data_IF_817980215264
#
_entry.id   IF_817980215264
#
_cell.length_a   1.000
_cell.length_b   1.000
_cell.length_c   1.000
_cell.angle_alpha   90.00
_cell.angle_beta   90.00
_cell.angle_gamma   90.00
#
_symmetry.space_group_name_H-M   'P 1'
#
loop_
_entity.id
_entity.type
_entity.pdbx_description
1 polymer ?
#
# COMPACT_ATOMS: atom_id res chain seq x y z
N UNK A 1 -18.84 31.51 -13.59
CA UNK A 1 -19.12 30.36 -13.40
C UNK A 1 -18.36 29.07 -13.94
N UNK A 2 -17.69 28.48 -13.01
CA UNK A 2 -16.34 28.15 -13.55
C UNK A 2 -16.78 26.63 -13.26
N UNK A 3 -17.24 25.94 -12.52
CA UNK A 3 -18.07 24.68 -12.85
C UNK A 3 -18.22 24.43 -14.09
N UNK A 4 -18.81 25.45 -15.37
CA UNK A 4 -19.58 25.43 -16.55
C UNK A 4 -18.11 25.05 -17.58
N UNK A 5 -17.21 26.12 -17.06
CA UNK A 5 -16.08 26.18 -17.71
C UNK A 5 -15.13 24.77 -17.45
N UNK A 6 -14.97 24.33 -16.76
CA UNK A 6 -14.86 22.94 -16.34
C UNK A 6 -14.92 22.06 -17.05
N UNK A 7 -16.45 21.80 -17.18
CA UNK A 7 -17.34 20.38 -17.73
C UNK A 7 -16.95 20.77 -19.21
N UNK A 8 -17.09 21.90 -20.07
CA UNK A 8 -16.74 22.40 -21.02
C UNK A 8 -15.46 21.89 -21.46
N UNK A 9 -14.24 21.74 -20.90
CA UNK A 9 -13.30 21.82 -20.77
C UNK A 9 -12.78 20.30 -21.32
N UNK A 10 -13.65 19.39 -19.98
CA UNK A 10 -13.26 18.22 -19.71
C UNK A 10 -14.26 17.53 -20.96
N UNK A 11 -14.96 17.66 -21.77
CA UNK A 11 -16.03 17.29 -22.80
C UNK A 11 -14.79 17.82 -24.30
N UNK A 12 -14.21 18.94 -24.22
CA UNK A 12 -13.22 19.41 -24.98
C UNK A 12 -12.53 18.33 -25.50
N UNK A 13 -11.42 17.96 -23.91
CA UNK A 13 -10.88 17.05 -24.19
C UNK A 13 -10.62 15.98 -24.45
N UNK A 14 -11.61 15.12 -24.17
CA UNK A 14 -12.72 13.64 -24.30
C UNK A 14 -12.92 13.77 -26.14
N UNK A 15 -13.72 14.45 -25.75
CA UNK A 15 -14.35 14.68 -27.43
C UNK A 15 -15.69 14.47 -27.20
N UNK A 16 -16.39 14.90 -25.88
CA UNK A 16 -17.74 14.28 -25.78
C UNK A 16 -18.49 15.94 -25.13
N UNK A 17 -20.19 15.66 -25.44
CA UNK A 17 -20.67 16.57 -25.00
C UNK A 17 -21.12 17.12 -23.47
N UNK A 18 -20.93 17.83 -22.93
CA UNK A 18 -21.22 18.73 -21.20
C UNK A 18 -22.55 18.02 -21.53
N UNK A 19 -23.42 17.80 -20.79
CA UNK A 19 -25.00 17.29 -20.29
C UNK A 19 -25.67 18.01 -19.01
N UNK A 20 -26.19 18.50 -18.78
CA UNK A 20 -26.02 19.41 -16.97
C UNK A 20 -27.70 18.93 -16.93
N UNK A 21 -27.62 17.93 -15.56
CA UNK A 21 -28.56 16.98 -15.13
C UNK A 21 -30.16 18.15 -14.34
N UNK A 22 -29.97 19.00 -15.16
CA UNK A 22 -31.15 19.84 -13.67
C UNK A 22 -31.16 19.56 -12.42
N UNK A 23 -32.26 19.96 -11.61
CA UNK A 23 -32.61 19.59 -9.98
C UNK A 23 -33.32 18.54 -10.14
N UNK A 24 -32.39 17.43 -9.10
CA UNK A 24 -31.97 18.30 -7.81
C UNK A 24 -30.79 17.98 -7.76
N UNK A 25 -29.98 17.36 -8.81
CA UNK A 25 -28.44 17.41 -8.38
C UNK A 25 -27.60 18.27 -9.04
N UNK A 26 -28.10 19.03 -10.31
CA UNK A 26 -27.71 19.99 -10.80
C UNK A 26 -25.50 19.99 -11.17
N UNK A 27 -25.40 18.48 -11.66
CA UNK A 27 -24.80 18.40 -12.20
C UNK A 27 -24.01 18.19 -13.65
N UNK A 28 -23.26 18.37 -14.07
CA UNK A 28 -22.88 17.56 -15.86
C UNK A 28 -22.60 16.25 -15.99
N UNK A 29 -23.12 15.68 -16.78
CA UNK A 29 -22.33 14.08 -17.26
C UNK A 29 -21.57 14.73 -18.20
N UNK A 30 -20.06 13.72 -18.56
CA UNK A 30 -19.85 14.28 -19.73
C UNK A 30 -19.41 12.89 -19.96
N UNK A 31 -19.97 12.32 -21.30
CA UNK A 31 -19.76 10.60 -21.64
C UNK A 31 -20.58 9.88 -20.66
N UNK A 32 -19.81 8.43 -20.48
CA UNK A 32 -20.33 7.79 -19.26
C UNK A 32 -19.66 7.49 -18.06
N UNK A 33 -18.14 8.28 -18.13
CA UNK A 33 -17.36 8.27 -17.23
C UNK A 33 -17.35 9.60 -16.60
N UNK A 34 -17.46 10.49 -16.24
CA UNK A 34 -17.26 11.50 -16.23
C UNK A 34 -18.00 12.70 -15.99
N UNK A 35 -18.04 13.08 -14.51
CA UNK A 35 -19.08 14.06 -13.74
C UNK A 35 -18.70 15.19 -13.20
N UNK A 36 -18.77 16.37 -13.31
CA UNK A 36 -19.02 17.42 -12.76
C UNK A 36 -19.89 17.34 -11.78
N UNK A 37 -19.69 17.47 -10.43
CA UNK A 37 -20.31 17.79 -9.00
C UNK A 37 -21.17 19.61 -9.04
N UNK A 38 -21.79 19.66 -8.30
CA UNK A 38 -22.57 20.76 -7.97
C UNK A 38 -21.10 21.95 -7.22
N UNK A 39 -19.98 20.91 -6.38
CA UNK A 39 -19.36 21.74 -5.75
C UNK A 39 -18.68 22.24 -6.97
N UNK A 40 -18.19 21.53 -7.91
CA UNK A 40 -17.29 22.02 -8.96
C UNK A 40 -15.93 20.54 -8.94
N UNK A 41 -16.43 19.73 -8.20
CA UNK A 41 -15.31 18.27 -8.32
C UNK A 41 -15.34 17.67 -9.55
N UNK A 42 -14.30 17.04 -9.97
CA UNK A 42 -14.68 15.84 -11.16
C UNK A 42 -14.66 14.51 -10.77
N UNK A 43 -15.62 13.65 -10.96
CA UNK A 43 -15.89 12.33 -10.11
C UNK A 43 -15.75 11.47 -11.67
N UNK A 44 -15.01 10.85 -11.63
CA UNK A 44 -14.25 9.52 -12.40
C UNK A 44 -14.71 8.55 -12.11
N UNK A 45 -15.62 7.91 -13.18
CA UNK A 45 -15.97 6.34 -13.22
C UNK A 45 -14.72 5.36 -12.68
N UNK A 46 -14.74 3.99 -12.17
CA UNK A 46 -14.19 2.68 -12.19
C UNK A 46 -14.08 2.51 -13.66
N UNK A 47 -15.61 2.92 -14.39
CA UNK A 47 -15.19 2.05 -15.59
C UNK A 47 -14.22 2.72 -16.41
N UNK A 48 -13.95 3.92 -16.17
CA UNK A 48 -12.84 5.19 -17.27
C UNK A 48 -11.32 4.34 -17.64
N UNK A 49 -11.14 4.58 -18.75
CA UNK A 49 -9.59 4.20 -19.00
C UNK A 49 -8.75 4.66 -18.53
N UNK A 50 -7.64 3.99 -17.84
CA UNK A 50 -6.58 5.15 -16.86
C UNK A 50 -5.84 5.55 -18.07
N UNK A 51 -5.39 5.28 -19.53
CA UNK A 51 -4.51 6.18 -20.15
C UNK A 51 -5.40 7.20 -20.66
N UNK A 52 -6.69 7.19 -21.16
CA UNK A 52 -7.26 8.45 -21.17
C UNK A 52 -7.12 9.26 -20.38
N UNK A 53 -7.86 8.66 -18.81
CA UNK A 53 -7.79 9.65 -17.66
C UNK A 53 -6.25 10.57 -17.23
N UNK A 54 -5.36 9.76 -17.19
CA UNK A 54 -3.92 10.11 -17.20
C UNK A 54 -4.01 11.25 -18.59
N UNK A 55 -4.16 11.02 -19.59
CA UNK A 55 -4.58 12.48 -20.65
C UNK A 55 -5.02 13.56 -20.03
N UNK A 56 -6.63 13.30 -19.86
CA UNK A 56 -7.35 13.94 -19.40
C UNK A 56 -6.97 15.15 -18.14
N UNK A 57 -6.33 14.46 -17.06
CA UNK A 57 -5.99 15.45 -16.04
C UNK A 57 -4.09 16.16 -16.46
N UNK A 58 -3.63 15.34 -17.40
CA UNK A 58 -2.58 16.46 -17.64
C UNK A 58 -2.94 17.32 -18.45
N UNK A 59 -3.78 17.24 -19.53
CA UNK A 59 -4.46 18.49 -20.09
C UNK A 59 -5.43 19.44 -19.22
N UNK A 60 -5.94 18.72 -18.39
CA UNK A 60 -6.48 19.90 -17.33
C UNK A 60 -5.42 20.77 -16.94
N UNK A 61 -4.40 20.47 -16.08
CA UNK A 61 -3.20 20.67 -15.79
C UNK A 61 -2.61 22.37 -16.37
N UNK A 62 -2.64 21.13 -17.48
CA UNK A 62 -1.94 22.21 -18.48
C UNK A 62 -2.89 23.66 -18.78
N UNK A 63 -3.99 23.93 -18.69
CA UNK A 63 -5.49 24.58 -18.78
C UNK A 63 -5.46 25.32 -17.50
N UNK A 64 -4.19 25.25 -16.32
CA UNK A 64 -4.89 25.94 -15.12
C UNK A 64 -5.23 25.22 -14.23
N UNK A 65 -6.31 24.25 -14.41
CA UNK A 65 -7.13 23.50 -13.23
C UNK A 65 -5.80 22.62 -12.52
N UNK A 66 -5.50 23.42 -11.65
CA UNK A 66 -4.81 22.46 -10.23
C UNK A 66 -6.21 21.53 -9.29
N UNK A 67 -5.74 20.57 -9.12
CA UNK A 67 -6.23 19.63 -8.41
C UNK A 67 -6.34 20.63 -6.80
N UNK A 68 -6.84 20.91 -6.18
CA UNK A 68 -6.55 21.96 -5.01
C UNK A 68 -5.72 21.08 -4.10
N UNK A 69 -4.86 21.34 -3.73
CA UNK A 69 -3.76 20.75 -2.86
C UNK A 69 -4.45 20.55 -1.39
N UNK A 70 -5.82 19.70 -1.80
CA UNK A 70 -6.18 18.78 -0.28
C UNK A 70 -5.00 18.04 0.00
N UNK A 71 -3.72 18.24 0.55
CA UNK A 71 -3.02 17.80 0.98
C UNK A 71 -3.38 17.10 2.76
N UNK A 72 -4.59 16.17 2.22
CA UNK A 72 -4.36 14.94 2.63
C UNK A 72 -3.94 14.13 1.69
N UNK A 73 -3.04 13.87 1.10
CA UNK A 73 -2.80 12.71 0.07
C UNK A 73 -3.57 11.60 0.49
N UNK A 74 -4.49 11.20 -0.09
CA UNK A 74 -5.90 9.94 0.57
C UNK A 74 -4.52 9.03 1.03
N UNK A 75 -4.99 9.08 2.51
CA UNK A 75 -3.72 8.21 2.72
C UNK A 75 -3.06 7.05 2.72
N UNK A 76 -2.22 6.77 1.78
CA UNK A 76 -1.53 5.49 0.49
C UNK A 76 -1.80 4.39 2.30
N UNK A 77 -0.90 4.84 3.68
CA UNK A 77 -1.30 4.33 4.62
C UNK A 77 -2.38 3.26 4.50
N UNK A 78 -1.79 2.30 5.12
CA UNK A 78 -2.52 0.90 5.18
C UNK A 78 -2.48 0.65 6.72
N UNK A 79 -3.03 0.75 7.67
CA UNK A 79 -3.78 -0.07 9.48
C UNK A 79 -3.87 -1.73 8.75
N UNK A 80 -3.51 -2.67 9.00
CA UNK A 80 -3.86 -3.71 8.96
C UNK A 80 -4.23 -4.16 10.51
N UNK A 81 -5.11 -4.69 10.57
CA UNK A 81 -5.77 -5.57 12.13
C UNK A 81 -5.98 -6.61 12.20
N UNK A 82 -5.77 -7.26 13.53
CA UNK A 82 -6.30 -8.57 13.95
C UNK A 82 -7.32 -8.44 15.22
N UNK A 83 -8.16 -9.30 15.25
CA UNK A 83 -9.20 -9.35 16.24
C UNK A 83 -7.70 -9.44 18.02
N UNK A 84 -8.30 -9.12 18.66
CA UNK A 84 -7.53 -8.89 20.32
C UNK A 84 -7.48 -10.45 20.58
N UNK A 85 -8.89 -10.96 20.46
CA UNK A 85 -9.29 -12.51 20.94
C UNK A 85 -7.70 -13.55 20.76
N UNK A 86 -7.20 -13.18 18.92
CA UNK A 86 -5.71 -14.15 19.13
C UNK A 86 -4.82 -13.86 19.68
N UNK A 87 -4.43 -12.78 20.35
CA UNK A 87 -3.66 -12.77 21.53
C UNK A 87 -3.87 -12.93 23.38
N UNK A 88 -3.20 -13.64 23.26
CA UNK A 88 -2.43 -13.41 25.04
C UNK A 88 -1.06 -12.35 25.35
N UNK A 89 -1.26 -12.35 26.68
CA UNK A 89 -0.33 -11.19 26.83
C UNK A 89 1.10 -11.78 26.65
N UNK A 90 1.39 -12.73 26.92
CA UNK A 90 2.81 -14.03 26.19
C UNK A 90 3.18 -13.95 24.97
N UNK A 91 1.36 -13.92 24.01
CA UNK A 91 1.86 -14.14 22.34
C UNK A 91 1.97 -12.36 22.17
N UNK A 92 1.42 -11.67 22.72
CA UNK A 92 1.51 -9.76 22.25
C UNK A 92 3.40 -9.82 22.44
N UNK A 93 3.80 -10.41 23.79
CA UNK A 93 4.83 -10.01 24.11
C UNK A 93 5.77 -10.68 23.31
N UNK A 94 5.76 -11.76 22.52
CA UNK A 94 6.35 -12.45 21.75
C UNK A 94 6.29 -11.93 20.29
N UNK A 95 5.22 -11.30 19.88
CA UNK A 95 5.13 -10.57 18.49
C UNK A 95 6.22 -9.18 18.72
N UNK A 96 5.85 -8.44 19.90
CA UNK A 96 6.40 -7.61 20.28
C UNK A 96 8.23 -7.53 19.98
N UNK A 97 9.02 -8.27 20.84
CA UNK A 97 10.22 -8.88 20.60
C UNK A 97 10.39 -9.93 19.04
N UNK A 98 9.50 -10.12 18.50
CA UNK A 98 10.21 -10.45 16.85
C UNK A 98 10.58 -9.22 16.13
N UNK A 99 9.65 -7.94 16.54
CA UNK A 99 9.58 -6.62 15.54
C UNK A 99 11.21 -5.81 15.94
N UNK A 100 10.94 -5.82 17.71
CA UNK A 100 12.19 -5.32 17.92
C UNK A 100 13.54 -5.96 17.44
N UNK A 101 13.36 -7.22 17.49
CA UNK A 101 15.26 -8.19 17.07
C UNK A 101 15.12 -7.51 15.36
N UNK A 102 14.01 -7.62 14.67
CA UNK A 102 13.89 -6.84 13.26
C UNK A 102 13.89 -6.03 12.77
N UNK A 103 13.72 -4.89 14.03
CA UNK A 103 13.15 -3.20 13.62
C UNK A 103 13.54 -2.92 12.56
N UNK A 104 15.02 -2.64 12.12
CA UNK A 104 16.31 -2.43 10.54
C UNK A 104 15.37 -3.04 8.98
N UNK A 105 14.93 -4.40 9.68
CA UNK A 105 14.55 -5.60 8.83
C UNK A 105 13.23 -4.85 8.36
N UNK A 106 12.58 -4.64 9.06
CA UNK A 106 10.93 -4.57 8.71
C UNK A 106 10.69 -2.65 7.80
N UNK A 107 11.56 -1.83 9.05
CA UNK A 107 11.62 -0.32 8.88
C UNK A 107 11.94 -0.43 6.83
N UNK A 108 13.59 -1.58 6.63
CA UNK A 108 13.76 -1.34 5.15
C UNK A 108 12.43 -2.10 4.58
N UNK A 109 11.88 -2.58 4.73
CA UNK A 109 11.00 -3.60 3.90
C UNK A 109 9.51 -3.06 3.62
N UNK A 110 9.11 -2.25 4.55
CA UNK A 110 7.85 -1.37 4.41
C UNK A 110 8.39 0.05 4.24
N UNK A 111 9.23 0.30 4.42
CA UNK A 111 9.78 1.71 4.37
C UNK A 111 8.70 2.68 4.94
N UNK A 112 9.23 2.14 6.01
CA UNK A 112 8.27 2.87 7.21
C UNK A 112 9.68 3.35 8.55
N UNK A 113 9.16 4.19 9.30
CA UNK A 113 10.31 4.70 10.21
C UNK A 113 9.18 3.92 11.66
N UNK A 114 8.47 3.75 11.63
CA UNK A 114 7.51 3.31 13.03
C UNK A 114 6.99 1.63 12.50
N UNK A 115 7.03 1.29 13.69
CA UNK A 115 6.27 -0.31 13.42
C UNK A 115 5.88 -0.77 14.90
N UNK A 116 4.56 0.14 15.46
CA UNK A 116 3.60 0.28 16.94
C UNK A 116 3.17 -0.90 16.34
N UNK A 117 2.81 -1.29 17.47
CA UNK A 117 1.65 -2.23 17.77
C UNK A 117 0.54 -1.80 19.04
N UNK A 118 -0.62 -1.02 18.29
CA UNK A 118 -1.56 -0.37 18.56
C UNK A 118 -2.75 -1.38 19.16
N UNK A 119 -2.56 -2.29 20.53
CA UNK A 119 -3.47 -2.87 21.25
C UNK A 119 -5.01 -1.98 21.68
N UNK A 120 -5.94 -2.44 21.17
CA UNK A 120 -7.67 -2.31 21.89
C UNK A 120 -7.88 -3.58 21.97
N UNK A 121 -9.23 -3.21 23.34
CA UNK A 121 -10.02 -3.63 23.68
C UNK A 121 -10.83 -5.04 22.49
N UNK A 122 -11.11 -4.39 21.27
CA UNK A 122 -11.46 -5.20 20.19
C UNK A 122 -10.45 -5.70 19.14
N UNK A 123 -9.14 -4.82 18.84
CA UNK A 123 -8.08 -5.61 18.11
C UNK A 123 -7.04 -4.92 17.85
N UNK A 124 -5.68 -5.31 17.76
CA UNK A 124 -4.38 -5.27 17.66
C UNK A 124 -4.45 -4.49 15.93
N UNK A 125 -4.02 -3.35 16.02
CA UNK A 125 -3.78 -2.46 14.92
C UNK A 125 -2.07 -2.42 14.67
N UNK A 126 -1.65 -2.42 13.00
CA UNK A 126 -0.62 -2.40 13.03
C UNK A 126 -0.32 -1.27 11.58
N UNK A 127 -0.43 -0.06 11.87
CA UNK A 127 -0.54 1.40 10.83
C UNK A 127 1.21 1.08 10.07
N UNK A 128 1.58 0.24 9.69
CA UNK A 128 2.89 0.24 9.19
C UNK A 128 3.00 0.39 7.88
N UNK A 129 2.34 0.25 7.20
CA UNK A 129 2.13 -0.04 5.50
C UNK A 129 1.73 1.25 4.44
N UNK A 130 2.45 1.01 3.19
CA UNK A 130 1.98 2.15 2.40
C UNK A 130 1.49 1.32 1.29
N UNK A 131 0.37 1.40 0.56
CA UNK A 131 -0.22 0.70 -0.92
C UNK A 131 -0.08 1.89 -1.99
N UNK A 132 0.99 1.00 -2.62
CA UNK A 132 1.87 1.79 -3.82
C UNK A 132 1.15 0.85 -4.87
N UNK A 133 1.37 0.10 -4.76
CA UNK A 133 0.61 -1.15 -6.19
C UNK A 133 -0.61 -2.08 -5.71
N UNK A 134 -1.20 -2.27 -6.55
CA UNK A 134 -2.09 -3.48 -6.48
C UNK A 134 -1.20 -5.10 -6.55
N UNK A 135 -2.45 -5.14 -5.20
CA UNK A 135 -1.80 -6.56 -4.36
C UNK A 135 -0.68 -6.02 -3.20
N UNK A 136 -0.42 -4.78 -3.17
CA UNK A 136 0.13 -4.35 -1.33
C UNK A 136 -0.40 -4.75 -0.39
N UNK A 137 -1.68 -4.45 -0.44
CA UNK A 137 -2.76 -4.66 0.45
C UNK A 137 -3.20 -6.41 1.25
N UNK A 138 -3.23 -6.99 0.20
CA UNK A 138 -3.09 -8.38 0.09
C UNK A 138 -2.02 -9.07 1.21
N UNK A 139 -0.88 -8.88 0.40
CA UNK A 139 0.41 -8.98 0.66
C UNK A 139 1.16 -8.83 2.24
N UNK A 140 0.34 -7.19 2.69
CA UNK A 140 0.97 -6.98 4.06
C UNK A 140 -0.19 -7.45 5.08
N UNK A 141 -1.71 -7.78 4.38
CA UNK A 141 -2.57 -8.45 5.22
C UNK A 141 -1.69 -9.83 5.78
N UNK A 142 -1.38 -10.56 4.64
CA UNK A 142 -1.10 -12.05 4.75
C UNK A 142 -0.20 -12.13 5.21
N UNK A 143 1.14 -11.03 5.55
CA UNK A 143 2.44 -11.17 6.18
C UNK A 143 1.87 -10.50 7.91
N UNK A 144 1.09 -10.35 8.13
CA UNK A 144 0.39 -9.62 9.64
C UNK A 144 -0.16 -10.97 9.94
N UNK A 145 -1.21 -11.69 9.27
CA UNK A 145 -1.33 -12.79 9.48
C UNK A 145 -0.67 -14.05 9.69
N UNK A 146 0.32 -14.42 9.15
CA UNK A 146 1.47 -14.83 9.34
C UNK A 146 2.30 -14.67 10.18
N UNK A 147 2.65 -13.27 10.28
CA UNK A 147 3.79 -13.47 11.54
C UNK A 147 3.14 -13.22 13.32
N UNK A 148 2.02 -12.89 13.03
CA UNK A 148 0.89 -13.18 14.42
C UNK A 148 0.89 -14.70 14.43
N UNK A 149 1.03 -15.24 13.71
CA UNK A 149 0.40 -16.97 13.64
C UNK A 149 2.08 -17.51 14.05
N UNK A 150 2.89 -17.02 13.67
CA UNK A 150 4.21 -17.58 14.19
C UNK A 150 4.10 -16.77 15.71
N UNK A 151 4.26 -15.67 15.95
CA UNK A 151 4.66 -15.26 17.29
C UNK A 151 3.65 -16.40 18.30
N UNK A 152 1.69 -16.46 17.65
CA UNK A 152 1.18 -17.25 18.98
C UNK A 152 2.50 -18.92 19.18
N UNK A 153 2.44 -19.69 18.34
CA UNK A 153 3.29 -20.92 17.89
C UNK A 153 4.36 -21.00 18.65
N UNK A 154 4.75 -19.44 18.82
CA UNK A 154 6.62 -19.57 19.95
C UNK A 154 6.62 -19.60 21.32
N UNK A 155 6.97 -20.52 21.65
CA UNK A 155 7.18 -20.83 23.44
C UNK A 155 7.62 -19.93 23.58
N UNK A 156 9.15 -19.45 23.29
CA UNK A 156 9.69 -18.32 23.34
C UNK A 156 10.86 -17.77 22.59
N UNK A 157 10.93 -16.44 22.53
CA UNK A 157 11.78 -15.89 21.51
C UNK A 157 13.01 -15.30 22.02
N UNK A 158 13.81 -15.46 21.37
CA UNK A 158 15.64 -15.21 21.91
C UNK A 158 15.82 -13.40 21.49
N UNK A 159 16.42 -12.94 22.28
CA UNK A 159 16.62 -11.24 22.16
C UNK A 159 17.97 -11.49 21.42
N UNK A 160 17.52 -11.20 19.99
CA UNK A 160 19.31 -11.09 19.52
C UNK A 160 18.33 -10.14 18.11
N UNK A 161 18.90 -8.79 17.89
CA UNK A 161 19.07 -8.40 16.56
C UNK A 161 19.53 -9.05 15.60
N UNK A 162 19.35 -8.87 14.41
CA UNK A 162 19.83 -9.20 13.25
C UNK A 162 20.84 -8.42 12.75
N UNK A 163 21.93 -8.72 12.44
CA UNK A 163 22.68 -8.52 12.38
C UNK A 163 23.54 -9.19 10.74
N UNK A 164 22.29 -9.03 9.77
CA UNK A 164 22.83 -9.30 8.15
C UNK A 164 23.40 -8.10 7.47
N UNK A 165 24.45 -8.07 6.79
CA UNK A 165 25.16 -7.43 5.40
C UNK A 165 23.62 -7.99 4.22
N UNK A 166 23.02 -9.25 4.39
CA UNK A 166 22.27 -8.55 3.18
C UNK A 166 20.56 -9.08 3.85
N UNK A 167 19.79 -7.70 3.53
CA UNK A 167 18.48 -8.04 4.22
C UNK A 167 17.66 -8.71 3.28
N UNK A 168 17.54 -8.76 2.17
CA UNK A 168 17.14 -9.55 1.27
C UNK A 168 17.03 -11.15 1.26
N UNK A 169 17.94 -10.99 1.25
CA UNK A 169 18.27 -13.06 2.25
C UNK A 169 17.57 -13.20 3.36
N UNK A 170 17.95 -12.23 4.44
CA UNK A 170 17.61 -12.46 5.84
C UNK A 170 15.89 -12.53 5.85
N UNK A 171 15.37 -11.89 5.29
CA UNK A 171 13.84 -11.44 5.04
C UNK A 171 13.22 -12.54 3.98
N UNK A 172 13.62 -12.79 2.71
CA UNK A 172 13.35 -14.35 2.27
C UNK A 172 13.21 -15.59 3.13
N UNK A 173 14.57 -15.92 4.11
CA UNK A 173 14.86 -16.37 4.95
C UNK A 173 13.29 -16.15 6.47
N UNK A 174 13.48 -15.35 6.52
CA UNK A 174 12.61 -15.04 7.43
C UNK A 174 10.70 -15.35 6.98
N UNK A 175 10.79 -15.12 6.01
CA UNK A 175 9.52 -15.52 5.19
C UNK A 175 9.17 -17.01 5.47
N UNK A 176 10.14 -17.70 5.03
CA UNK A 176 9.74 -18.82 4.81
C UNK A 176 9.54 -19.77 6.16
N UNK A 177 10.56 -18.74 7.21
CA UNK A 177 9.96 -19.50 8.62
C UNK A 177 8.55 -18.92 9.46
N UNK A 178 7.66 -18.31 9.03
CA UNK A 178 6.82 -17.79 8.42
C UNK A 178 6.09 -18.50 8.05
N UNK A 179 6.37 -19.80 7.39
CA UNK A 179 5.53 -20.41 6.42
C UNK A 179 5.00 -20.43 5.21
N UNK A 180 5.16 -19.06 4.86
CA UNK A 180 5.21 -18.63 3.15
C UNK A 180 5.86 -19.58 1.97
N UNK A 181 5.77 -20.54 2.34
CA UNK A 181 5.73 -21.29 1.32
C UNK A 181 5.12 -21.87 0.26
N UNK A 182 5.38 -21.93 -1.05
CA UNK A 182 4.41 -22.36 -2.24
C UNK A 182 4.51 -21.51 -2.94
N UNK A 183 3.24 -21.12 -3.82
CA UNK A 183 3.67 -20.87 -5.22
C UNK A 183 2.28 -19.63 -5.07
N UNK A 184 1.23 -19.82 -3.91
CA UNK A 184 0.62 -19.08 -3.27
C UNK A 184 0.98 -17.77 -3.14
N UNK A 185 2.43 -17.60 -2.24
CA UNK A 185 2.88 -17.08 -1.62
C UNK A 185 3.62 -16.44 -2.31
N UNK A 186 3.66 -16.50 -3.90
CA UNK A 186 4.83 -15.80 -4.40
C UNK A 186 4.73 -14.24 -4.70
N UNK A 187 3.06 -13.92 -4.89
CA UNK A 187 2.82 -12.78 -5.14
C UNK A 187 3.45 -11.61 -3.82
N UNK A 188 3.38 -12.16 -2.64
CA UNK A 188 3.16 -11.68 -1.62
C UNK A 188 4.95 -11.39 -1.10
N UNK A 189 5.36 -12.54 -0.98
CA UNK A 189 6.81 -12.55 -1.28
C UNK A 189 8.01 -11.38 -2.19
N UNK A 190 7.11 -11.14 -3.40
CA UNK A 190 7.36 -10.18 -4.39
C UNK A 190 7.22 -9.21 -3.85
N UNK A 191 6.25 -8.54 -3.33
CA UNK A 191 5.99 -7.53 -2.66
C UNK A 191 7.13 -6.87 -1.48
N UNK A 192 7.15 -8.00 -0.23
CA UNK A 192 7.67 -7.99 0.81
C UNK A 192 8.98 -7.24 0.78
N UNK A 193 9.79 -8.01 -0.78
CA UNK A 193 11.20 -8.78 -0.53
C UNK A 193 11.44 -6.92 -1.75
N UNK A 194 10.45 -6.29 -2.32
CA UNK A 194 10.80 -5.25 -3.52
C UNK A 194 12.11 -4.38 -3.14
N UNK A 195 11.84 -3.87 -1.82
CA UNK A 195 12.36 -2.53 -1.62
C UNK A 195 13.72 -2.88 -0.55
N UNK A 196 13.98 -3.90 -0.47
CA UNK A 196 15.07 -4.51 0.51
C UNK A 196 16.52 -5.22 -0.65
N UNK A 197 17.44 -4.71 -0.14
CA UNK A 197 18.85 -4.64 -1.50
C UNK A 197 19.41 -5.94 -1.08
N UNK A 198 20.61 -6.65 -1.55
CA UNK A 198 21.10 -7.13 -2.14
C UNK A 198 20.17 -8.83 -2.57
N UNK A 199 21.19 -9.83 -2.66
CA UNK A 199 20.40 -11.06 -3.47
C UNK A 199 19.58 -11.69 -3.01
N UNK A 200 18.58 -12.09 -3.12
CA UNK A 200 17.52 -13.22 -2.55
C UNK A 200 18.62 -14.69 -2.04
N UNK A 201 19.07 -14.98 -2.97
CA UNK A 201 19.26 -16.59 -3.13
C UNK A 201 20.38 -16.92 -2.00
N UNK A 202 21.62 -15.84 -2.25
CA UNK A 202 23.02 -15.91 -1.41
C UNK A 202 22.97 -14.92 0.04
N UNK A 203 23.63 -15.41 0.85
CA UNK A 203 23.91 -14.90 2.41
C UNK A 203 24.93 -13.69 2.32
N UNK A 204 26.04 -14.13 1.22
CA UNK A 204 26.90 -13.23 1.18
C UNK A 204 27.05 -13.55 -0.78
N UNK A 205 26.94 -12.42 -1.57
CA UNK A 205 27.31 -12.75 -2.93
C UNK A 205 28.97 -12.59 -2.86
N UNK A 206 29.61 -13.81 -3.36
CA UNK A 206 30.76 -13.24 -4.06
C UNK A 206 31.43 -12.30 -4.75
N UNK A 207 32.30 -11.55 -4.89
CA UNK A 207 32.78 -10.23 -5.05
C UNK A 207 32.73 -10.43 -6.89
N UNK A 208 31.74 -11.18 -7.28
CA UNK A 208 31.64 -11.06 -9.12
C UNK A 208 30.80 -10.89 -9.53
N UNK A 209 29.41 -10.38 -8.78
CA UNK A 209 28.16 -10.03 -9.61
C UNK A 209 27.71 -9.24 -9.05
N UNK A 210 28.42 -7.82 -9.29
CA UNK A 210 27.79 -6.70 -9.55
C UNK A 210 27.46 -6.56 -11.03
N UNK A 211 26.27 -6.52 -10.99
CA UNK A 211 25.23 -6.54 -12.77
C UNK A 211 24.71 -7.54 -13.26
N UNK A 212 23.80 -7.82 -12.85
CA UNK A 212 22.43 -8.50 -14.09
C UNK A 212 21.42 -7.83 -13.97
N UNK A 213 20.80 -7.07 -14.80
CA UNK A 213 19.15 -6.30 -14.56
C UNK A 213 17.98 -7.50 -14.16
#
# INVERSE_FOLDING_TARGET
NERKKLAWAIATIIGTTAEYQYMPTCTYKIGECYTVTKAGDLEISDQADRKETERLLAELASRGYAVPDTTEPESKGLTVQMPADFFTEHTLGNLRQICENKVALFQAAFQTDCLDIIPSDEKVEFPWFTVEQDGDADAYCTFISMLCEFAKNQSRINRKPDTSDNPKYTMRCFLIRLGMVGAEFKAARKVILRNLTGNSAFRKVGDTDAVSE
#
